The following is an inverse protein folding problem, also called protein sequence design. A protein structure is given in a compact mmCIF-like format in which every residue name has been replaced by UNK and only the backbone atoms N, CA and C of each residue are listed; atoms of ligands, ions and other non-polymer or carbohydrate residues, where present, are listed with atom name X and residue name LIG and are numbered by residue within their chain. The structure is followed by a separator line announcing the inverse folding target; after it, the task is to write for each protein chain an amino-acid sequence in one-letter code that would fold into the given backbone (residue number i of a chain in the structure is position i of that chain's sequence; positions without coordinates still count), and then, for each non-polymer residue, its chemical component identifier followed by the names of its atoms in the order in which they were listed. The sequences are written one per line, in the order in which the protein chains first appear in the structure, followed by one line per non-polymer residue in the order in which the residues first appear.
data_IF_853567715405
#
_entry.id   IF_853567715405
#
_cell.length_a   1.000
_cell.length_b   1.000
_cell.length_c   1.000
_cell.angle_alpha   90.00
_cell.angle_beta   90.00
_cell.angle_gamma   90.00
#
_symmetry.space_group_name_H-M   'P 1'
#
loop_
_entity.id
_entity.type
_entity.pdbx_description
1 polymer ?
#
# COMPACT_ATOMS: atom_id res chain seq x y z
N UNK A 1 67.24 10.43 43.18
CA UNK A 1 66.44 9.28 42.57
C UNK A 1 64.82 9.64 43.07
N UNK A 2 64.21 9.90 42.82
CA UNK A 2 62.66 10.17 42.48
C UNK A 2 62.11 9.47 42.38
N UNK A 3 61.48 8.06 43.35
CA UNK A 3 60.59 7.24 43.26
C UNK A 3 59.23 7.96 42.90
N UNK A 4 58.90 8.29 41.73
CA UNK A 4 57.12 9.27 42.31
C UNK A 4 56.50 8.21 42.06
N UNK A 5 55.88 7.89 43.28
CA UNK A 5 54.35 6.67 43.69
C UNK A 5 53.48 7.27 42.40
N UNK A 6 52.83 6.67 41.55
CA UNK A 6 52.22 6.80 40.24
C UNK A 6 50.74 6.37 40.87
N UNK A 7 50.21 6.42 42.25
CA UNK A 7 48.97 5.91 42.27
C UNK A 7 48.20 7.12 42.50
N UNK A 8 48.31 8.39 42.78
CA UNK A 8 47.39 9.45 43.14
C UNK A 8 46.31 9.70 41.71
N UNK A 9 47.06 9.24 40.48
CA UNK A 9 46.32 10.09 38.88
C UNK A 9 45.62 9.03 38.84
N UNK A 10 44.59 8.06 39.47
CA UNK A 10 43.69 7.15 38.72
C UNK A 10 42.22 7.84 39.64
N UNK A 11 42.26 8.86 40.33
CA UNK A 11 41.15 9.20 41.14
C UNK A 11 40.68 10.79 41.02
N UNK A 12 41.37 11.58 40.36
CA UNK A 12 40.88 12.53 39.82
C UNK A 12 39.51 13.16 39.58
N UNK A 13 39.21 13.77 39.55
CA UNK A 13 37.67 14.74 39.35
C UNK A 13 37.19 14.98 38.23
N UNK A 14 38.31 14.87 37.25
CA UNK A 14 37.79 15.29 35.84
C UNK A 14 38.20 13.96 34.36
N UNK A 15 38.13 12.84 35.26
CA UNK A 15 38.21 11.23 34.60
C UNK A 15 37.25 10.36 35.11
N UNK A 16 35.94 10.63 34.84
CA UNK A 16 35.05 9.95 35.60
C UNK A 16 34.83 8.55 34.74
N UNK A 17 35.65 7.41 35.34
CA UNK A 17 36.29 6.46 34.40
C UNK A 17 34.49 5.51 34.59
N UNK A 18 33.60 5.59 35.65
CA UNK A 18 32.54 5.59 35.93
C UNK A 18 31.33 6.38 35.10
N UNK A 19 31.29 7.25 34.72
CA UNK A 19 30.76 8.18 33.41
C UNK A 19 30.78 7.19 32.46
N UNK A 20 32.28 7.17 31.70
CA UNK A 20 32.52 6.35 30.52
C UNK A 20 32.32 4.83 30.08
N UNK A 21 32.45 4.45 31.09
CA UNK A 21 31.82 3.00 31.23
C UNK A 21 30.46 3.10 31.19
N UNK A 22 29.84 3.82 31.63
CA UNK A 22 27.79 3.96 31.94
C UNK A 22 27.42 4.51 30.28
N UNK A 23 28.47 4.96 29.56
CA UNK A 23 28.35 5.61 28.12
C UNK A 23 28.48 4.77 27.15
N UNK A 24 29.44 4.20 27.13
CA UNK A 24 29.69 2.55 26.83
C UNK A 24 28.86 1.61 26.76
N UNK A 25 28.37 1.33 27.56
CA UNK A 25 27.23 0.54 27.91
C UNK A 25 25.83 1.28 27.08
N UNK A 26 25.61 1.80 27.23
CA UNK A 26 24.31 2.35 26.61
C UNK A 26 24.36 2.12 24.71
N UNK A 27 25.67 3.09 25.04
CA UNK A 27 26.10 2.97 23.35
C UNK A 27 26.17 1.74 22.94
N UNK A 28 26.68 0.57 24.00
CA UNK A 28 26.30 -1.10 23.19
C UNK A 28 25.22 -1.26 23.24
N UNK A 29 24.23 -1.01 23.99
CA UNK A 29 23.17 -1.21 23.81
C UNK A 29 22.29 -1.00 23.05
N UNK A 30 22.41 0.56 22.27
CA UNK A 30 21.74 0.82 21.15
C UNK A 30 22.41 0.48 20.21
N UNK A 31 23.34 0.09 19.88
CA UNK A 31 24.35 -0.68 18.60
C UNK A 31 24.01 -2.06 18.62
N UNK A 32 23.14 -3.01 19.99
CA UNK A 32 22.82 -4.10 19.39
C UNK A 32 21.66 -4.10 19.38
N UNK A 33 20.26 -2.94 19.71
CA UNK A 33 19.36 -2.82 19.35
C UNK A 33 19.28 -2.59 18.07
N UNK A 34 20.11 -1.30 17.07
CA UNK A 34 20.47 -0.82 16.08
C UNK A 34 20.93 -2.14 15.14
N UNK A 35 21.68 -3.14 15.76
CA UNK A 35 21.47 -4.44 14.94
C UNK A 35 20.93 -5.26 15.08
N UNK A 36 20.16 -5.35 15.74
CA UNK A 36 18.62 -6.18 15.73
C UNK A 36 17.64 -5.58 14.86
N UNK A 37 16.95 -4.33 15.56
CA UNK A 37 16.17 -3.79 14.91
C UNK A 37 16.30 -3.90 12.95
N UNK A 38 17.03 -2.82 12.62
CA UNK A 38 17.58 -3.25 11.35
C UNK A 38 17.25 -4.74 10.21
N UNK A 39 17.56 -5.84 10.86
CA UNK A 39 16.98 -6.99 10.03
C UNK A 39 15.85 -7.14 10.17
N UNK A 40 14.93 -7.14 10.96
CA UNK A 40 13.26 -6.54 11.26
C UNK A 40 13.00 -6.28 10.20
N UNK A 41 13.29 -4.85 10.01
CA UNK A 41 12.84 -4.03 9.00
C UNK A 41 13.07 -4.51 7.51
N UNK A 42 14.23 -4.96 7.06
CA UNK A 42 14.28 -5.75 6.17
C UNK A 42 14.24 -7.46 5.90
N UNK A 43 12.24 -7.30 5.90
CA UNK A 43 11.47 -8.71 5.40
C UNK A 43 11.36 -7.98 3.90
N UNK A 44 11.94 -9.05 2.70
CA UNK A 44 11.92 -8.72 1.41
C UNK A 44 10.50 -8.59 1.01
N UNK A 45 9.54 -8.72 1.76
CA UNK A 45 7.94 -8.10 1.68
C UNK A 45 7.36 -6.93 2.00
N UNK A 46 8.46 -6.55 2.30
CA UNK A 46 7.71 -4.87 3.11
C UNK A 46 7.57 -3.75 1.65
N UNK A 47 8.09 -4.04 0.00
CA UNK A 47 8.18 -3.06 -0.95
C UNK A 47 6.61 -3.79 -1.30
N UNK A 48 6.38 -5.18 -1.42
CA UNK A 48 5.17 -5.40 -1.59
C UNK A 48 3.88 -4.93 -0.88
N UNK A 49 4.36 -5.43 0.50
CA UNK A 49 3.54 -5.09 1.51
C UNK A 49 2.77 -3.42 1.39
N UNK A 50 4.07 -2.37 1.45
CA UNK A 50 3.81 -1.25 1.19
C UNK A 50 2.55 -0.60 0.28
N UNK A 51 3.22 -1.21 -1.51
CA UNK A 51 2.28 -0.88 -2.60
C UNK A 51 1.23 -1.65 -2.47
N UNK A 52 0.81 -2.77 -1.42
CA UNK A 52 -0.50 -3.12 -1.31
C UNK A 52 -1.09 -2.14 -0.25
N UNK A 53 -0.73 -1.82 0.50
CA UNK A 53 -1.21 -0.65 1.39
C UNK A 53 -1.21 0.84 0.75
N UNK A 54 -0.28 0.87 -0.37
CA UNK A 54 -0.49 2.46 -0.62
C UNK A 54 -1.93 2.28 -2.00
N UNK A 55 -1.95 0.98 -2.81
CA UNK A 55 -3.16 0.71 -3.88
C UNK A 55 -4.50 0.50 -3.13
N UNK A 56 -4.54 0.14 -1.79
CA UNK A 56 -5.81 0.05 -1.00
C UNK A 56 -6.39 1.43 -0.72
N UNK A 57 -5.36 2.49 -0.14
CA UNK A 57 -5.89 3.80 0.11
C UNK A 57 -6.13 4.44 -0.95
N UNK A 58 -5.11 4.37 -2.05
CA UNK A 58 -6.03 4.85 -3.91
C UNK A 58 -7.58 4.45 -4.15
N UNK A 59 -7.68 3.24 -4.01
CA UNK A 59 -9.25 2.59 -3.85
C UNK A 59 -9.96 3.01 -2.97
N UNK A 60 -9.66 3.15 -1.89
CA UNK A 60 -10.66 3.92 -0.67
C UNK A 60 -10.99 5.81 -1.04
N UNK A 61 -9.49 5.92 -1.69
CA UNK A 61 -10.06 7.46 -1.80
C UNK A 61 -10.81 7.67 -3.21
N UNK A 62 -11.14 6.92 -4.15
CA UNK A 62 -11.97 6.97 -5.37
C UNK A 62 -13.09 7.31 -4.94
N UNK A 63 -13.66 8.67 -5.28
CA UNK A 63 -15.44 8.89 -4.72
C UNK A 63 -15.86 8.57 -6.14
N UNK A 64 -17.04 8.32 -6.24
CA UNK A 64 -18.20 7.98 -7.74
C UNK A 64 -18.17 9.72 -8.44
N UNK A 65 -18.34 8.97 -9.74
CA UNK A 65 -18.80 10.50 -10.78
C UNK A 65 -19.83 11.01 -10.58
N UNK A 66 -20.26 12.16 -10.24
CA UNK A 66 -21.68 12.80 -10.27
C UNK A 66 -22.44 11.99 -10.74
N UNK A 67 -22.38 11.95 -12.16
CA UNK A 67 -23.10 11.32 -12.86
C UNK A 67 -23.67 9.92 -12.67
N UNK A 68 -23.07 9.14 -12.02
CA UNK A 68 -22.89 7.52 -11.60
C UNK A 68 -23.02 7.52 -10.09
N UNK A 69 -23.49 8.62 -9.32
CA UNK A 69 -23.67 8.72 -7.81
C UNK A 69 -24.80 7.35 -7.36
N UNK A 70 -25.97 8.00 -8.00
CA UNK A 70 -27.33 7.23 -7.72
C UNK A 70 -27.33 6.32 -8.04
N UNK A 71 -27.03 5.89 -9.31
CA UNK A 71 -26.19 4.18 -9.47
C UNK A 71 -25.24 3.49 -8.53
N UNK A 72 -24.18 3.89 -7.97
CA UNK A 72 -23.55 3.65 -7.01
C UNK A 72 -23.99 3.34 -5.62
N UNK A 73 -24.88 3.90 -5.63
CA UNK A 73 -25.40 3.66 -4.18
C UNK A 73 -26.65 2.94 -4.22
N UNK A 74 -27.08 2.67 -4.98
CA UNK A 74 -28.38 1.80 -5.47
C UNK A 74 -27.29 0.32 -5.87
N UNK A 75 -26.43 0.52 -6.26
CA UNK A 75 -25.50 -0.66 -5.98
C UNK A 75 -25.14 -1.64 -4.76
N UNK A 76 -24.96 -0.53 -4.05
CA UNK A 76 -24.10 -0.60 -2.70
C UNK A 76 -25.61 -1.12 -1.51
N UNK A 77 -26.50 -0.34 -2.11
CA UNK A 77 -27.88 -1.17 -0.81
C UNK A 77 -28.43 -2.00 -1.57
N UNK A 78 -27.99 -2.81 -2.86
CA UNK A 78 -27.98 -4.05 -3.35
C UNK A 78 -27.05 -5.14 -2.97
N UNK A 79 -25.84 -5.40 -2.19
CA UNK A 79 -24.58 -5.61 -1.56
C UNK A 79 -25.07 -6.24 -1.20
N UNK A 80 -25.58 -6.23 0.55
CA UNK A 80 -26.33 -6.97 1.57
C UNK A 80 -27.31 -7.97 0.94
N UNK A 81 -27.76 -7.76 0.68
CA UNK A 81 -29.11 -8.58 -0.50
C UNK A 81 -28.47 -9.58 -1.31
N UNK A 82 -27.25 -9.06 -2.24
CA UNK A 82 -26.99 -10.25 -2.43
C UNK A 82 -25.73 -11.25 -2.14
N UNK A 83 -25.54 -10.72 -0.89
CA UNK A 83 -24.30 -11.24 0.12
C UNK A 83 -25.09 -12.17 0.69
N UNK A 84 -26.88 -11.95 1.16
CA UNK A 84 -27.62 -12.91 1.86
C UNK A 84 -28.08 -13.91 0.54
N UNK A 85 -28.42 -13.78 -0.72
CA UNK A 85 -28.39 -14.46 -0.94
C UNK A 85 -27.64 -15.67 -1.68
N UNK A 86 -26.28 -15.04 -1.83
CA UNK A 86 -25.13 -16.13 -1.89
C UNK A 86 -24.62 -16.90 -0.64
N UNK A 87 -25.37 -16.31 0.57
CA UNK A 87 -24.45 -17.25 1.53
C UNK A 87 -25.79 -18.24 2.05
N UNK A 88 -27.15 -17.78 1.71
CA UNK A 88 -27.75 -18.51 1.51
C UNK A 88 -27.73 -19.58 0.07
N UNK A 89 -27.39 -19.34 -0.82
CA UNK A 89 -27.09 -20.48 -1.59
C UNK A 89 -26.38 -21.21 -1.17
N UNK A 90 -25.11 -20.53 -1.01
CA UNK A 90 -24.15 -21.79 -0.36
C UNK A 90 -24.64 -22.77 0.63
N UNK A 91 -26.08 -22.52 1.56
CA UNK A 91 -26.69 -23.13 2.33
C UNK A 91 -28.08 -23.60 1.64
N UNK A 92 -28.17 -23.70 0.49
CA UNK A 92 -29.63 -23.92 -0.16
C UNK A 92 -29.30 -24.59 -1.68
N UNK A 93 -28.25 -25.41 -2.34
CA UNK A 93 -27.35 -25.87 -3.19
C UNK A 93 -28.22 -27.71 -3.21
N UNK A 94 -29.02 -27.83 -2.02
CA UNK A 94 -30.00 -28.93 -1.93
C UNK A 94 -31.26 -28.49 -2.24
N UNK A 95 -31.95 -27.75 -2.35
CA UNK A 95 -33.46 -27.27 -2.56
C UNK A 95 -33.89 -26.87 -3.88
N UNK A 96 -34.84 -27.53 -4.22
CA UNK A 96 -35.25 -27.60 -5.78
C UNK A 96 -36.10 -26.40 -6.21
N UNK A 97 -36.54 -25.69 -4.86
CA UNK A 97 -37.32 -24.69 -5.71
C UNK A 97 -36.08 -23.04 -5.57
N UNK A 98 -35.96 -23.05 -7.37
CA UNK A 98 -35.11 -21.85 -7.78
C UNK A 98 -36.09 -20.59 -7.71
N UNK A 99 -35.84 -20.54 -6.53
CA UNK A 99 -35.41 -18.76 -6.34
C UNK A 99 -34.33 -18.21 -7.12
N UNK A 100 -34.43 -16.86 -8.57
CA UNK A 100 -33.68 -16.99 -9.31
C UNK A 100 -32.95 -15.86 -8.57
N UNK A 101 -31.98 -15.39 -8.25
CA UNK A 101 -31.31 -14.35 -7.63
C UNK A 101 -31.81 -13.07 -8.46
N UNK A 102 -31.83 -11.47 -7.71
CA UNK A 102 -32.29 -10.89 -8.16
C UNK A 102 -31.43 -10.21 -9.27
N UNK A 103 -31.73 -9.73 -10.57
CA UNK A 103 -30.57 -8.95 -11.68
C UNK A 103 -29.95 -8.11 -11.15
N UNK A 104 -28.66 -8.08 -10.91
CA UNK A 104 -27.46 -7.34 -10.53
C UNK A 104 -27.26 -5.89 -11.37
N UNK A 105 -27.62 -4.69 -10.52
CA UNK A 105 -27.33 -3.48 -11.51
C UNK A 105 -25.81 -3.62 -12.09
N UNK A 106 -25.53 -2.93 -12.44
CA UNK A 106 -24.56 -2.67 -13.31
C UNK A 106 -23.51 -1.97 -12.44
N UNK A 107 -22.21 -2.78 -12.15
CA UNK A 107 -21.40 -1.76 -11.66
C UNK A 107 -21.08 -0.65 -12.11
N UNK A 108 -20.94 0.52 -11.44
CA UNK A 108 -20.61 1.65 -11.82
C UNK A 108 -19.07 1.45 -12.13
N UNK A 109 -18.41 2.56 -13.60
CA UNK A 109 -17.32 2.36 -13.93
C UNK A 109 -16.56 3.83 -13.62
N UNK A 110 -17.48 5.36 -13.30
CA UNK A 110 -16.47 6.30 -13.31
C UNK A 110 -16.71 6.63 -11.79
N UNK A 111 -14.92 6.67 -11.63
CA UNK A 111 -15.01 7.76 -10.40
C UNK A 111 -13.70 8.73 -10.70
N UNK A 112 -13.53 9.25 -9.70
CA UNK A 112 -13.26 10.54 -9.61
C UNK A 112 -11.45 10.39 -8.51
N UNK A 113 -10.67 10.67 -8.40
CA UNK A 113 -9.30 10.66 -8.17
C UNK A 113 -9.55 11.86 -6.71
N UNK A 114 -9.19 12.27 -6.00
CA UNK A 114 -8.72 12.99 -5.01
C UNK A 114 -8.54 14.49 -5.57
N UNK A 115 -7.70 14.14 -6.34
CA UNK A 115 -7.38 15.27 -7.15
C UNK A 115 -8.08 16.18 -8.60
N UNK A 116 -9.09 15.31 -8.04
CA UNK A 116 -10.39 15.56 -9.53
C UNK A 116 -10.16 15.23 -10.61
N UNK A 117 -9.17 14.14 -11.04
CA UNK A 117 -9.09 12.97 -12.12
C UNK A 117 -10.12 12.28 -12.25
N UNK A 118 -10.74 12.32 -13.69
CA UNK A 118 -12.10 11.39 -14.08
C UNK A 118 -10.77 10.30 -14.60
N UNK A 119 -11.35 8.89 -14.09
CA UNK A 119 -11.33 7.42 -14.41
C UNK A 119 -12.44 6.51 -14.72
N UNK A 120 -12.36 6.40 -15.92
CA UNK A 120 -13.01 5.22 -16.43
C UNK A 120 -12.31 3.62 -15.95
N UNK A 121 -12.84 2.61 -15.28
CA UNK A 121 -12.49 1.67 -15.10
C UNK A 121 -12.14 0.64 -15.93
N UNK A 122 -13.26 0.93 -17.27
CA UNK A 122 -13.56 0.11 -18.29
C UNK A 122 -12.13 0.10 -19.11
N UNK A 123 -11.72 1.24 -18.98
CA UNK A 123 -10.09 1.75 -19.98
C UNK A 123 -9.16 0.57 -19.25
N UNK A 124 -9.32 0.57 -18.22
CA UNK A 124 -8.34 -0.54 -17.31
C UNK A 124 -8.51 -1.41 -17.19
N UNK A 125 -9.01 -2.19 -18.27
CA UNK A 125 -9.30 -3.67 -18.51
C UNK A 125 -8.17 -4.02 -19.38
N UNK A 126 -7.48 -5.20 -18.66
CA UNK A 126 -6.36 -5.65 -19.30
C UNK A 126 -6.37 -6.28 -20.76
N UNK A 127 -7.53 -6.83 -20.91
CA UNK A 127 -7.81 -7.89 -22.20
C UNK A 127 -7.78 -6.59 -23.30
N UNK A 128 -8.85 -5.50 -22.92
CA UNK A 128 -8.62 -4.12 -23.41
C UNK A 128 -7.63 -3.48 -24.01
N UNK A 129 -6.52 -3.24 -23.01
CA UNK A 129 -5.32 -2.75 -22.72
C UNK A 129 -4.02 -3.56 -24.16
N UNK A 130 -4.36 -4.92 -23.73
CA UNK A 130 -3.63 -5.58 -24.60
C UNK A 130 -3.75 -5.45 -25.78
N UNK A 131 -5.35 -5.45 -26.24
CA UNK A 131 -5.81 -5.13 -27.80
C UNK A 131 -5.58 -3.94 -28.28
N UNK A 132 -5.84 -2.78 -27.57
CA UNK A 132 -5.52 -1.59 -28.10
C UNK A 132 -4.28 -1.36 -27.87
N UNK A 133 -3.02 -2.17 -27.31
CA UNK A 133 -1.96 -1.40 -27.32
C UNK A 133 -0.78 -1.27 -28.46
N UNK A 134 -1.58 -2.12 -29.42
CA UNK A 134 -0.54 -2.37 -30.56
C UNK A 134 -0.85 -0.91 -31.73
N UNK A 135 -2.44 -0.73 -31.36
CA UNK A 135 -2.86 0.69 -31.92
C UNK A 135 -2.26 1.64 -31.31
N UNK A 136 -2.19 2.25 -30.01
CA UNK A 136 -1.14 3.22 -29.49
C UNK A 136 -0.16 3.46 -29.72
N UNK A 137 0.43 2.06 -29.93
CA UNK A 137 2.04 2.08 -29.92
C UNK A 137 2.48 2.73 -31.38
N UNK A 138 1.79 1.87 -32.61
CA UNK A 138 1.67 2.52 -33.76
C UNK A 138 1.21 4.42 -34.03
N UNK A 139 0.40 5.14 -32.88
CA UNK A 139 -0.30 6.33 -33.00
C UNK A 139 0.67 7.12 -33.04
N UNK A 140 1.37 6.67 -31.38
CA UNK A 140 2.23 7.26 -30.57
C UNK A 140 3.31 7.16 -31.76
N UNK A 141 4.14 5.91 -32.38
CA UNK A 141 5.35 6.11 -33.15
C UNK A 141 4.91 7.33 -34.80
N UNK A 142 3.43 7.26 -34.61
CA UNK A 142 3.70 8.03 -35.91
C UNK A 142 3.31 9.16 -35.51
N UNK A 143 2.93 9.53 -34.47
CA UNK A 143 2.81 10.72 -34.18
C UNK A 143 3.22 11.70 -33.13
N UNK A 144 4.22 11.21 -32.55
CA UNK A 144 5.00 11.61 -31.78
C UNK A 144 6.62 12.66 -32.91
N UNK A 145 6.65 13.58 -32.31
CA UNK A 145 7.78 14.31 -33.38
C UNK A 145 9.14 14.01 -32.55
N UNK A 146 9.41 13.64 -33.46
CA UNK A 146 11.01 13.01 -33.51
C UNK A 146 12.07 14.00 -32.16
N UNK A 147 11.52 14.81 -32.35
CA UNK A 147 12.45 16.05 -31.31
C UNK A 147 11.73 16.56 -30.17
N UNK A 148 10.96 16.03 -29.86
CA UNK A 148 10.49 16.52 -28.62
C UNK A 148 11.55 17.19 -27.21
N UNK A 149 13.07 16.00 -27.53
CA UNK A 149 14.10 16.39 -26.38
C UNK A 149 15.21 16.84 -27.39
N UNK A 150 15.61 17.22 -28.37
CA UNK A 150 16.43 17.88 -29.09
C UNK A 150 16.40 19.29 -28.64
#
# INVERSE_FOLDING_TARGET
MLIIFAQDRVFSNCFSFKATLRSWKQGFVSLVDALIGLPAVYSSSIDSDVENERSKFLVTELSPHKSEKEMHEAFCAQIPILLEVMTEHKKYLYRENKKRPPPMLPYPHHFVTPNNIDIDLRLHNRDLQEKIRSIVSNLLTENTPKNWFN
#
